data_IF_373534902649
#
_entry.id   IF_373534902649
#
_cell.length_a   1.000
_cell.length_b   1.000
_cell.length_c   1.000
_cell.angle_alpha   90.00
_cell.angle_beta   90.00
_cell.angle_gamma   90.00
#
_symmetry.space_group_name_H-M   'P 1'
#
loop_
_entity.id
_entity.type
_entity.pdbx_description
1 polymer ?
#
# COMPACT_ATOMS: atom_id res chain seq x y z
N UNK A 1 4.49 -7.07 -15.18
CA UNK A 1 5.33 -7.20 -14.97
C UNK A 1 5.19 -8.74 -14.16
N UNK A 2 5.84 -9.92 -14.57
CA UNK A 2 5.53 -11.42 -13.72
C UNK A 2 5.50 -10.99 -12.70
N UNK A 3 4.73 -11.99 -11.58
CA UNK A 3 4.82 -12.20 -10.62
C UNK A 3 6.34 -13.09 -9.51
N UNK A 4 6.95 -13.23 -10.44
CA UNK A 4 8.31 -13.77 -10.25
C UNK A 4 9.47 -12.59 -10.59
N UNK A 5 9.12 -11.94 -11.38
CA UNK A 5 10.22 -10.94 -11.31
C UNK A 5 11.04 -10.05 -10.66
N UNK A 6 10.08 -9.84 -9.20
CA UNK A 6 10.43 -8.80 -8.42
C UNK A 6 11.34 -10.06 -7.03
N UNK A 7 10.96 -11.54 -7.14
CA UNK A 7 11.46 -12.42 -6.33
C UNK A 7 12.93 -12.84 -7.05
N UNK A 8 12.81 -12.74 -8.44
CA UNK A 8 14.13 -13.25 -8.85
C UNK A 8 15.19 -11.72 -9.01
N UNK A 9 14.71 -10.27 -9.01
CA UNK A 9 15.75 -9.82 -8.64
C UNK A 9 16.37 -9.55 -7.17
N UNK A 10 15.31 -10.11 -6.49
CA UNK A 10 15.95 -9.62 -4.90
C UNK A 10 17.02 -11.05 -4.61
N UNK A 11 16.25 -12.16 -5.12
CA UNK A 11 17.56 -13.15 -5.78
C UNK A 11 18.78 -13.15 -5.75
N UNK A 12 18.72 -12.31 -7.15
CA UNK A 12 20.42 -11.63 -7.92
C UNK A 12 20.91 -10.89 -7.29
N UNK A 13 19.80 -10.25 -6.29
CA UNK A 13 21.04 -8.74 -5.13
C UNK A 13 21.77 -10.19 -3.95
N UNK A 14 21.74 -11.16 -4.20
CA UNK A 14 22.90 -12.72 -3.32
C UNK A 14 22.96 -11.26 -1.83
N UNK A 15 24.39 -11.65 -1.60
CA UNK A 15 25.13 -11.43 -0.56
C UNK A 15 25.46 -9.93 -0.85
N UNK A 16 25.54 -9.28 -1.90
CA UNK A 16 25.96 -8.02 -2.19
C UNK A 16 25.52 -6.78 -1.57
N UNK A 17 25.87 -6.01 -0.94
CA UNK A 17 24.55 -5.24 0.37
C UNK A 17 24.16 -4.10 -0.69
N UNK A 18 25.08 -3.28 -1.72
CA UNK A 18 24.97 -2.51 -2.81
C UNK A 18 23.99 -2.60 -3.82
N UNK A 19 23.61 -4.19 -3.94
CA UNK A 19 23.02 -4.33 -4.97
C UNK A 19 21.60 -4.45 -4.71
N UNK A 20 21.29 -5.05 -3.17
CA UNK A 20 19.96 -4.82 -2.21
C UNK A 20 19.84 -3.57 -2.17
N UNK A 21 20.77 -2.67 -1.69
CA UNK A 21 20.35 -1.17 -1.80
C UNK A 21 19.72 -0.80 -2.64
N UNK A 22 20.17 -0.88 -4.15
CA UNK A 22 19.94 -0.26 -5.14
C UNK A 22 18.47 -1.22 -5.53
N UNK A 23 18.19 -1.61 -5.37
CA UNK A 23 17.08 -2.85 -5.66
C UNK A 23 15.95 -1.80 -5.16
N UNK A 24 16.44 -2.17 -3.68
CA UNK A 24 15.38 -0.81 -2.39
C UNK A 24 15.02 0.21 -2.85
N UNK A 25 15.71 1.28 -3.16
CA UNK A 25 16.03 2.31 -3.86
C UNK A 25 14.82 2.40 -4.99
N UNK A 26 15.28 1.88 -5.57
CA UNK A 26 14.74 1.59 -7.24
C UNK A 26 12.68 0.98 -7.03
N UNK A 27 12.97 0.50 -6.62
CA UNK A 27 11.55 -0.37 -6.75
C UNK A 27 10.83 -0.62 -5.50
N UNK A 28 11.62 -0.60 -4.07
CA UNK A 28 10.68 -0.49 -2.65
C UNK A 28 9.89 0.75 -2.34
N UNK A 29 11.29 1.51 -1.82
CA UNK A 29 11.00 2.52 -1.47
C UNK A 29 10.12 3.75 -2.03
N UNK A 30 9.66 4.12 -3.52
CA UNK A 30 9.30 5.05 -4.43
C UNK A 30 7.71 4.15 -3.84
N UNK A 31 7.00 3.25 -4.04
CA UNK A 31 5.73 2.50 -3.56
C UNK A 31 5.79 3.25 -2.06
N UNK A 32 6.62 2.38 -1.51
CA UNK A 32 6.41 2.78 0.45
C UNK A 32 6.24 4.35 0.64
N UNK A 33 7.10 4.94 0.13
CA UNK A 33 6.68 6.42 -0.04
C UNK A 33 5.41 7.34 -0.27
N UNK A 34 5.07 6.76 -1.09
CA UNK A 34 3.79 7.57 -1.35
C UNK A 34 2.37 7.29 -0.75
N UNK A 35 2.57 5.53 -0.26
CA UNK A 35 1.61 5.44 0.69
C UNK A 35 1.95 5.71 2.18
N UNK A 36 3.23 6.22 2.37
CA UNK A 36 3.26 7.18 3.58
C UNK A 36 2.49 7.98 3.36
N UNK A 37 3.06 9.31 2.38
CA UNK A 37 2.65 10.59 2.17
C UNK A 37 1.14 10.52 2.18
N UNK A 38 0.09 9.49 1.86
CA UNK A 38 -0.84 9.22 1.97
C UNK A 38 -1.64 9.09 3.51
N UNK A 39 -1.06 8.63 4.08
CA UNK A 39 -1.10 8.46 5.70
C UNK A 39 -1.14 9.74 6.19
N UNK A 40 0.26 9.75 6.16
CA UNK A 40 0.23 11.28 7.01
C UNK A 40 -0.34 12.29 6.22
N UNK A 41 -1.31 12.71 5.05
CA UNK A 41 -2.26 13.38 4.95
C UNK A 41 -3.02 13.22 5.87
N UNK A 42 -3.55 11.60 5.70
CA UNK A 42 -5.14 11.48 6.91
C UNK A 42 -4.53 11.88 7.99
N UNK A 43 -3.54 11.51 8.50
CA UNK A 43 -3.58 12.33 10.28
C UNK A 43 -3.68 13.43 10.06
N UNK A 44 -2.83 14.39 9.20
CA UNK A 44 -3.10 15.59 9.39
C UNK A 44 -4.52 16.51 9.01
N UNK A 45 -5.41 15.78 8.34
CA UNK A 45 -6.62 15.71 8.34
C UNK A 45 -7.52 15.33 9.79
N UNK A 46 -7.14 14.78 10.53
CA UNK A 46 -7.48 14.14 11.64
C UNK A 46 -8.41 12.68 11.34
N UNK A 47 -8.41 11.99 10.14
CA UNK A 47 -9.08 10.94 9.44
C UNK A 47 -8.72 10.00 10.18
N UNK A 48 -7.42 9.79 11.19
CA UNK A 48 -6.98 8.63 11.65
C UNK A 48 -6.50 8.49 13.26
N UNK A 49 -7.03 8.33 14.31
CA UNK A 49 -6.76 8.25 15.22
C UNK A 49 -5.16 9.18 15.65
N UNK A 50 -5.51 9.69 16.84
CA UNK A 50 -4.16 10.35 17.19
C UNK A 50 -2.97 8.96 17.65
N UNK A 51 -3.22 8.02 17.96
CA UNK A 51 -2.34 6.73 18.76
C UNK A 51 -1.96 6.25 17.64
N UNK A 52 -2.42 6.42 15.74
CA UNK A 52 -1.59 5.40 15.07
C UNK A 52 -0.77 5.26 14.84
N UNK A 53 0.17 4.51 14.67
CA UNK A 53 1.68 4.15 14.41
C UNK A 53 1.48 4.25 12.74
N UNK A 54 2.22 5.65 11.85
CA UNK A 54 2.24 4.99 10.72
C UNK A 54 3.02 4.42 9.90
N UNK A 55 4.02 3.99 10.57
CA UNK A 55 4.80 3.32 9.77
C UNK A 55 4.61 1.89 10.12
N UNK A 56 3.82 1.38 10.93
CA UNK A 56 3.20 0.31 11.72
C UNK A 56 2.10 -0.26 10.45
N UNK A 57 0.93 1.18 10.30
CA UNK A 57 0.17 0.77 9.68
C UNK A 57 0.37 0.51 8.14
N UNK A 58 1.53 1.02 7.11
CA UNK A 58 2.26 0.82 6.27
C UNK A 58 2.97 -0.48 6.09
N UNK A 59 3.20 -0.99 7.26
CA UNK A 59 3.82 -1.97 7.14
C UNK A 59 2.89 -3.52 7.18
N UNK A 60 1.60 -2.98 8.21
CA UNK A 60 0.70 -4.26 7.90
C UNK A 60 -0.24 -4.23 6.16
N UNK A 61 -0.11 -2.91 5.66
CA UNK A 61 -0.86 -2.42 4.39
C UNK A 61 0.04 -3.89 3.36
N UNK A 62 1.53 -3.08 3.56
CA UNK A 62 2.36 -4.43 2.84
C UNK A 62 2.83 -5.68 2.88
N UNK A 63 2.80 -6.15 4.12
CA UNK A 63 2.93 -7.73 4.59
C UNK A 63 1.90 -7.84 3.93
N UNK A 64 0.58 -8.28 3.56
CA UNK A 64 -0.18 -8.62 3.15
C UNK A 64 -0.15 -9.32 1.51
N UNK A 65 0.43 -7.65 0.68
CA UNK A 65 0.69 -8.11 -0.89
C UNK A 65 1.88 -9.00 -0.80
N UNK A 66 3.16 -9.00 -0.07
CA UNK A 66 4.04 -9.37 0.50
C UNK A 66 3.50 -11.69 0.88
N UNK A 67 3.29 -11.44 1.85
CA UNK A 67 2.83 -12.56 2.22
C UNK A 67 2.46 -13.28 1.14
N UNK A 68 1.57 -13.02 0.61
CA UNK A 68 0.30 -13.40 -0.59
C UNK A 68 1.41 -13.74 -2.08
N UNK A 69 2.34 -12.71 -1.81
CA UNK A 69 3.14 -12.90 -3.60
C UNK A 69 4.57 -13.88 -2.83
N UNK A 70 4.91 -14.36 -1.87
CA UNK A 70 5.68 -14.99 -1.59
C UNK A 70 5.22 -16.51 -1.43
N UNK A 71 4.05 -16.81 -0.79
CA UNK A 71 3.65 -18.78 -0.71
C UNK A 71 2.62 -18.21 -2.06
N UNK A 72 2.11 -17.49 -2.69
CA UNK A 72 1.20 -17.77 -4.38
C UNK A 72 -0.12 -18.49 -3.73
N UNK A 73 -0.31 -18.19 -2.06
CA UNK A 73 -1.48 -19.22 -1.37
C UNK A 73 -2.75 -18.32 -1.95
N UNK A 74 -2.64 -17.34 -2.44
CA UNK A 74 -3.94 -16.75 -2.94
C UNK A 74 -4.00 -15.39 -3.46
N UNK A 75 -5.11 -15.35 -4.35
CA UNK A 75 -4.93 -14.07 -5.35
C UNK A 75 -4.81 -12.35 -4.74
N UNK A 76 -4.46 -11.52 -5.52
CA UNK A 76 -4.39 -10.14 -4.62
C UNK A 76 -5.18 -9.21 -5.93
N UNK A 77 -6.26 -9.30 -5.93
CA UNK A 77 -7.19 -8.88 -6.70
C UNK A 77 -7.67 -6.93 -6.41
N UNK A 78 -7.87 -6.21 -6.96
CA UNK A 78 -7.94 -4.82 -6.47
C UNK A 78 -9.54 -4.97 -5.29
N UNK A 79 -10.29 -5.73 -5.26
CA UNK A 79 -11.57 -6.25 -4.08
C UNK A 79 -10.77 -6.77 -3.23
N UNK A 80 -10.03 -7.51 -3.28
CA UNK A 80 -9.47 -7.91 -2.27
C UNK A 80 -8.40 -6.99 -1.58
N UNK A 81 -7.61 -5.94 -2.29
CA UNK A 81 -7.29 -4.89 -1.51
C UNK A 81 -7.59 -4.22 -0.99
N UNK A 82 -9.04 -3.80 -1.64
CA UNK A 82 -10.38 -2.61 -0.97
C UNK A 82 -10.93 -2.78 0.22
N UNK A 83 -10.83 -4.69 0.29
CA UNK A 83 -11.41 -5.23 1.21
C UNK A 83 -10.62 -4.92 2.63
N UNK A 84 -9.35 -5.40 2.49
CA UNK A 84 -7.97 -5.21 3.04
C UNK A 84 -7.67 -3.79 4.04
N UNK A 85 -7.92 -2.78 3.20
CA UNK A 85 -7.93 -1.65 3.16
C UNK A 85 -9.10 -1.06 4.17
N UNK A 86 -9.94 -1.47 3.55
CA UNK A 86 -11.33 -1.16 4.71
C UNK A 86 -10.83 -2.15 6.14
N UNK A 87 -10.68 -3.22 6.12
CA UNK A 87 -10.09 -3.78 7.32
C UNK A 87 -9.67 -3.18 8.07
N UNK A 88 -8.38 -2.66 7.97
CA UNK A 88 -7.65 -2.06 8.63
C UNK A 88 -8.09 -0.46 8.74
N UNK A 89 -8.55 -0.12 7.86
CA UNK A 89 -9.21 1.96 8.29
C UNK A 89 -10.51 1.36 9.20
N UNK A 90 -11.00 0.45 9.19
CA UNK A 90 -11.83 0.28 10.53
C UNK A 90 -11.32 0.14 11.52
N UNK A 91 -10.07 -0.45 12.17
CA UNK A 91 -9.59 -0.37 13.01
C UNK A 91 -8.50 0.91 13.50
N UNK A 92 -8.29 2.14 12.51
CA UNK A 92 -7.36 2.89 12.59
C UNK A 92 -8.11 4.34 12.53
N UNK A 93 -9.76 4.24 11.61
CA UNK A 93 -9.97 5.29 11.41
C UNK A 93 -10.84 6.24 12.65
N UNK A 94 -11.07 7.26 12.53
CA UNK A 94 -11.59 8.47 13.65
C UNK A 94 -13.56 8.45 13.29
N UNK A 95 -13.46 8.57 12.29
CA UNK A 95 -15.11 7.85 11.18
C UNK A 95 -14.69 7.31 10.08
N UNK A 96 -14.93 6.29 10.48
CA UNK A 96 -14.75 4.84 9.17
C UNK A 96 -16.01 5.36 8.01
N UNK A 97 -16.99 5.31 8.53
CA UNK A 97 -18.72 5.44 7.73
C UNK A 97 -18.40 7.06 6.53
N UNK A 98 -17.72 7.93 7.57
CA UNK A 98 -17.59 9.23 6.77
C UNK A 98 -16.00 9.14 5.87
N UNK A 99 -15.29 8.74 6.05
CA UNK A 99 -14.30 8.36 5.09
C UNK A 99 -14.35 7.80 3.75
N UNK A 100 -15.24 6.50 3.77
CA UNK A 100 -15.57 5.60 2.41
C UNK A 100 -16.66 7.08 1.65
N UNK A 101 -17.25 7.62 2.49
CA UNK A 101 -18.40 8.61 1.77
C UNK A 101 -17.54 9.54 1.03
N UNK A 102 -16.25 10.09 1.58
CA UNK A 102 -15.20 10.70 0.75
C UNK A 102 -14.51 10.16 -0.05
N UNK A 103 -13.96 9.03 0.38
CA UNK A 103 -13.73 8.32 -1.13
C UNK A 103 -14.59 8.01 -2.62
N UNK A 104 -15.98 7.65 -1.83
CA UNK A 104 -17.15 7.52 -3.15
C UNK A 104 -17.39 8.76 -3.78
N UNK A 105 -16.81 9.96 -3.39
CA UNK A 105 -17.13 10.80 -3.75
C UNK A 105 -15.54 11.18 -5.07
N UNK A 106 -14.78 11.11 -4.46
CA UNK A 106 -13.55 11.13 -4.88
C UNK A 106 -13.17 10.15 -6.20
N UNK A 107 -13.89 9.01 -6.56
CA UNK A 107 -13.95 7.76 -7.18
C UNK A 107 -14.85 8.59 -8.32
N UNK A 108 -16.10 9.29 -7.97
CA UNK A 108 -16.62 9.24 -9.16
C UNK A 108 -16.21 11.24 -9.72
N UNK A 109 -14.57 11.33 -9.31
CA UNK A 109 -14.73 12.20 -10.08
C UNK A 109 -13.62 12.09 -11.44
N UNK A 110 -14.12 12.30 -12.32
CA UNK A 110 -13.42 12.50 -13.58
C UNK A 110 -12.04 12.50 -13.72
N UNK A 111 -11.61 13.34 -12.89
CA UNK A 111 -9.77 13.70 -13.14
C UNK A 111 -8.93 12.44 -12.50
N UNK A 112 -9.78 11.51 -11.73
CA UNK A 112 -8.73 10.60 -10.89
C UNK A 112 -8.67 9.27 -12.11
N UNK A 113 -10.13 9.32 -12.79
CA UNK A 113 -9.43 7.99 -13.97
C UNK A 113 -8.54 7.94 -14.51
N UNK A 114 -8.04 9.04 -14.81
CA UNK A 114 -6.62 9.18 -16.20
C UNK A 114 -5.78 8.19 -15.23
N UNK A 115 -5.24 7.61 -14.48
CA UNK A 115 -3.99 6.92 -13.69
C UNK A 115 -4.18 5.96 -14.00
N UNK A 116 -5.58 4.88 -13.68
CA UNK A 116 -5.68 3.57 -14.38
C UNK A 116 -5.79 3.14 -15.50
N UNK A 117 -5.46 3.98 -16.83
CA UNK A 117 -5.48 3.52 -18.16
C UNK A 117 -4.46 3.34 -18.63
N UNK A 118 -3.47 2.49 -18.51
CA UNK A 118 -1.77 2.72 -19.11
C UNK A 118 -1.24 1.62 -18.66
#
# INVERSE_FOLDING_TARGET
MPPDALASLLADCGDDPRRRDAFMTALFDPPRAAVGDALDGAIARGDLRDDVDRDLLLDLLASLVHYRALFGHAVTSDDEVEQAVHTLLRGVAVDYPGLVEVSRRKDGDPRIHHRHAG
#
